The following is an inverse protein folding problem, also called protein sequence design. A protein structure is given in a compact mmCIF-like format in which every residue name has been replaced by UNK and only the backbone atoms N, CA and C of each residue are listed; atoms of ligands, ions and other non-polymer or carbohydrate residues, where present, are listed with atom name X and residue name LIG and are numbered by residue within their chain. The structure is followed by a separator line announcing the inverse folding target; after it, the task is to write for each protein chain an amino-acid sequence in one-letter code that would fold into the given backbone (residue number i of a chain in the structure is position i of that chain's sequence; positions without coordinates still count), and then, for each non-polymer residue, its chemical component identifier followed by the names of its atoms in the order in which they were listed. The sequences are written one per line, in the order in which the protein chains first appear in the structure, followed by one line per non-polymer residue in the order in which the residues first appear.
data_IF_499650528384
#
_entry.id   IF_499650528384
#
_cell.length_a   1.000
_cell.length_b   1.000
_cell.length_c   1.000
_cell.angle_alpha   90.00
_cell.angle_beta   90.00
_cell.angle_gamma   90.00
#
_symmetry.space_group_name_H-M   'P 1'
#
loop_
_entity.id
_entity.type
_entity.pdbx_description
1 polymer ?
#
# COMPACT_ATOMS: atom_id res chain seq x y z
N UNK A 1 -22.48 -8.41 12.15
CA UNK A 1 -21.83 -7.15 12.47
C UNK A 1 -20.42 -6.62 11.64
N UNK A 2 -19.83 -7.97 11.05
CA UNK A 2 -19.04 -7.91 10.56
C UNK A 2 -19.18 -6.87 8.72
N UNK A 3 -20.79 -7.61 8.26
CA UNK A 3 -21.06 -6.98 6.84
C UNK A 3 -21.29 -5.48 7.26
N UNK A 4 -21.66 -4.87 8.35
CA UNK A 4 -21.75 -3.59 8.50
C UNK A 4 -20.27 -2.91 8.65
N UNK A 5 -19.41 -3.77 8.78
CA UNK A 5 -17.85 -2.60 9.54
C UNK A 5 -17.11 -2.81 7.95
N UNK A 6 -17.65 -3.97 6.92
CA UNK A 6 -17.16 -4.30 5.85
C UNK A 6 -17.92 -3.05 4.82
N UNK A 7 -19.31 -2.60 4.87
CA UNK A 7 -19.76 -1.81 4.32
C UNK A 7 -19.72 -0.34 4.92
N UNK A 8 -19.42 -0.10 6.00
CA UNK A 8 -18.61 1.43 5.87
C UNK A 8 -17.25 1.26 5.77
N UNK A 9 -16.19 0.16 5.95
CA UNK A 9 -15.10 0.57 4.95
C UNK A 9 -15.41 0.97 3.86
N UNK A 10 -15.67 -0.09 2.89
CA UNK A 10 -16.32 0.16 1.40
C UNK A 10 -16.79 1.96 1.27
N UNK A 11 -17.82 2.11 1.92
CA UNK A 11 -18.16 3.52 1.71
C UNK A 11 -17.02 4.49 2.02
N UNK A 12 -16.85 4.47 3.09
CA UNK A 12 -14.96 5.04 3.27
C UNK A 12 -14.45 5.47 2.11
N UNK A 13 -13.73 4.31 1.44
CA UNK A 13 -12.93 4.88 -0.21
C UNK A 13 -14.23 4.87 -1.07
N UNK A 14 -15.48 4.67 -1.42
CA UNK A 14 -16.07 5.82 -1.96
C UNK A 14 -16.03 7.41 -1.94
N UNK A 15 -15.94 7.51 -0.33
CA UNK A 15 -16.05 9.17 -0.25
C UNK A 15 -14.84 9.33 -0.28
N UNK A 16 -13.45 8.77 -0.20
CA UNK A 16 -11.98 9.49 -0.19
C UNK A 16 -11.89 9.62 -1.86
N UNK A 17 -12.31 8.51 -2.92
CA UNK A 17 -12.52 8.76 -4.58
C UNK A 17 -12.91 9.78 -4.83
N UNK A 18 -14.54 10.15 -3.85
CA UNK A 18 -15.04 11.39 -4.54
C UNK A 18 -14.18 12.52 -4.20
N UNK A 19 -13.35 12.33 -2.72
CA UNK A 19 -12.79 13.37 -2.12
C UNK A 19 -11.07 14.13 -3.65
N UNK A 20 -11.30 13.18 -3.91
CA UNK A 20 -9.97 13.03 -5.00
C UNK A 20 -10.52 13.92 -6.02
N UNK A 21 -11.47 13.26 -6.68
CA UNK A 21 -12.10 13.94 -7.63
C UNK A 21 -12.20 15.19 -7.67
N UNK A 22 -13.31 16.33 -5.74
CA UNK A 22 -13.50 17.02 -5.91
C UNK A 22 -12.28 17.95 -5.62
N UNK A 23 -11.46 17.85 -4.57
CA UNK A 23 -10.26 18.43 -3.72
C UNK A 23 -9.52 18.34 -4.52
N UNK A 24 -8.75 17.51 -5.30
CA UNK A 24 -8.10 17.23 -5.98
C UNK A 24 -6.52 16.43 -5.48
N UNK A 25 -5.17 17.30 -5.30
CA UNK A 25 -3.91 17.00 -4.93
C UNK A 25 -4.26 17.02 -3.28
N UNK A 26 -4.72 17.63 -2.61
CA UNK A 26 -5.41 18.20 -1.25
C UNK A 26 -5.70 16.36 -0.24
N UNK A 27 -6.53 15.95 -1.24
CA UNK A 27 -7.01 14.34 -0.86
C UNK A 27 -6.32 13.24 -1.32
N UNK A 28 -5.56 13.79 -2.66
CA UNK A 28 -4.70 12.30 -2.84
C UNK A 28 -3.28 12.05 -2.13
N UNK A 29 -3.33 12.94 -1.52
CA UNK A 29 -1.67 13.48 -0.67
C UNK A 29 -1.60 12.12 0.28
N UNK A 30 -2.72 11.68 1.03
CA UNK A 30 -2.34 10.36 1.31
C UNK A 30 -2.51 9.15 0.82
N UNK A 31 -2.88 8.93 -0.79
CA UNK A 31 -2.81 8.19 -1.92
C UNK A 31 -1.08 8.25 -2.02
N UNK A 32 -1.00 9.31 -2.04
CA UNK A 32 1.28 9.20 -2.61
C UNK A 32 1.68 9.03 -1.45
N UNK A 33 1.27 9.24 0.09
CA UNK A 33 1.99 9.10 1.00
C UNK A 33 2.24 7.52 0.90
N UNK A 34 1.04 6.80 0.68
CA UNK A 34 1.13 5.38 1.35
C UNK A 34 2.08 4.76 -0.17
N UNK A 35 1.62 5.21 -1.40
CA UNK A 35 2.51 4.85 -2.28
C UNK A 35 3.75 4.87 -2.54
N UNK A 36 4.36 6.06 -2.13
CA UNK A 36 6.12 6.08 -1.84
C UNK A 36 6.16 5.58 -0.75
N UNK A 37 5.83 4.74 0.29
CA UNK A 37 6.12 3.79 1.26
C UNK A 37 6.15 2.07 0.58
N UNK A 38 4.90 1.78 -0.22
CA UNK A 38 4.90 0.73 -1.27
C UNK A 38 5.91 0.91 -1.80
N UNK A 39 6.29 1.59 -2.90
CA UNK A 39 7.36 1.98 -3.53
C UNK A 39 8.79 2.08 -3.22
N UNK A 40 9.22 2.20 -1.66
CA UNK A 40 10.08 1.93 -0.96
C UNK A 40 10.43 0.62 -0.37
N UNK A 41 9.34 -0.35 -0.21
CA UNK A 41 9.12 -1.83 0.53
C UNK A 41 9.31 -1.42 1.82
N UNK A 42 8.67 -0.10 2.18
CA UNK A 42 8.38 0.02 3.81
C UNK A 42 7.00 -0.47 4.45
N UNK A 43 6.83 -1.78 4.31
CA UNK A 43 5.60 -2.28 4.53
C UNK A 43 4.98 -1.70 5.74
N UNK A 44 5.90 -1.84 6.88
CA UNK A 44 5.54 -1.34 8.01
C UNK A 44 4.85 0.14 7.96
N UNK A 45 5.74 0.99 7.58
CA UNK A 45 5.38 2.47 7.14
C UNK A 45 4.10 2.62 6.20
N UNK A 46 3.71 1.74 5.52
CA UNK A 46 2.95 1.43 4.68
C UNK A 46 1.67 1.26 5.15
N UNK A 47 1.74 0.14 5.91
CA UNK A 47 0.24 -0.62 6.25
C UNK A 47 0.02 0.13 7.60
N UNK A 48 0.94 0.71 8.57
CA UNK A 48 0.06 1.75 9.68
C UNK A 48 -0.65 2.88 9.34
N UNK A 49 -0.38 3.05 7.74
CA UNK A 49 -1.39 4.40 7.46
C UNK A 49 -2.47 3.89 6.52
N UNK A 50 -2.98 2.98 6.24
CA UNK A 50 -3.92 2.57 5.53
C UNK A 50 -5.36 2.30 6.80
N UNK A 51 -6.37 2.74 6.10
CA UNK A 51 -7.90 2.58 6.75
C UNK A 51 -8.14 1.19 7.52
N UNK A 52 -7.25 0.23 7.71
CA UNK A 52 -7.52 -0.88 8.43
C UNK A 52 -6.04 -1.95 8.42
N UNK A 53 -5.19 -1.32 9.34
CA UNK A 53 -4.07 -2.04 9.32
C UNK A 53 -3.63 -3.13 9.23
N UNK A 54 -4.67 -3.31 10.76
CA UNK A 54 -4.59 -4.64 11.08
C UNK A 54 -5.18 -5.88 10.30
N UNK A 55 -6.06 -5.42 9.47
CA UNK A 55 -6.87 -6.48 8.28
C UNK A 55 -5.35 -6.70 7.06
N UNK A 56 -4.67 -5.09 6.90
CA UNK A 56 -3.99 -5.27 5.85
C UNK A 56 -2.86 -5.98 6.38
N UNK A 57 -2.22 -6.09 7.73
CA UNK A 57 -1.11 -6.95 7.81
C UNK A 57 -1.74 -8.62 7.78
N UNK A 58 -2.32 -8.90 8.06
CA UNK A 58 -3.07 -10.44 7.88
C UNK A 58 -3.04 -10.47 6.68
N UNK A 59 -3.41 -10.16 5.59
CA UNK A 59 -2.96 -10.14 3.99
C UNK A 59 -1.62 -10.29 3.53
N UNK A 60 -1.11 -9.62 4.76
CA UNK A 60 0.43 -9.19 3.87
C UNK A 60 1.29 -10.48 4.33
N UNK A 61 0.94 -11.06 5.58
CA UNK A 61 1.19 -12.41 6.20
C UNK A 61 0.68 -13.50 6.07
N UNK A 62 -0.20 -13.25 5.14
CA UNK A 62 -1.06 -15.18 4.73
C UNK A 62 -0.72 -15.42 4.47
N UNK A 63 0.71 -15.85 3.75
CA UNK A 63 1.55 -16.67 2.78
C UNK A 63 2.82 -17.33 3.49
N UNK A 64 3.03 -16.44 5.10
CA UNK A 64 4.63 -16.46 5.88
C UNK A 64 5.28 -15.61 5.81
N UNK A 65 6.61 -15.44 6.01
CA UNK A 65 7.39 -14.70 5.78
C UNK A 65 7.83 -14.17 4.79
N UNK A 66 7.99 -12.97 3.51
CA UNK A 66 8.86 -13.29 2.45
C UNK A 66 9.95 -13.15 2.56
N UNK A 67 10.79 -14.22 1.52
CA UNK A 67 12.00 -14.44 1.11
C UNK A 67 13.04 -13.15 1.26
N UNK A 68 11.66 -12.41 0.64
CA UNK A 68 13.01 -10.73 0.05
C UNK A 68 12.56 -9.42 0.33
N UNK A 69 12.74 -8.61 0.58
CA UNK A 69 12.16 -7.28 0.81
C UNK A 69 11.17 -6.91 0.28
N UNK A 70 10.55 -7.79 -1.00
CA UNK A 70 9.14 -7.22 -1.57
C UNK A 70 8.14 -8.64 -0.53
N UNK A 71 6.66 -8.41 -0.91
CA UNK A 71 5.87 -9.25 -0.94
C UNK A 71 5.97 -10.57 -1.34
N UNK A 72 5.17 -11.49 -0.62
CA UNK A 72 5.45 -12.89 -1.22
C UNK A 72 4.47 -12.93 -2.77
N UNK A 73 3.86 -12.58 -3.28
CA UNK A 73 3.51 -12.50 -4.49
C UNK A 73 4.19 -12.97 -5.34
N UNK A 74 4.81 -12.06 -6.08
CA UNK A 74 5.98 -12.26 -7.01
C UNK A 74 7.25 -12.76 -6.58
N UNK A 75 7.93 -12.97 -5.59
CA UNK A 75 9.18 -13.37 -5.07
C UNK A 75 10.34 -12.26 -5.20
N UNK A 76 11.22 -13.50 -5.78
CA UNK A 76 12.28 -12.49 -6.50
C UNK A 76 12.12 -11.97 -7.28
N UNK A 77 10.56 -11.93 -8.69
CA UNK A 77 10.73 -11.36 -9.62
C UNK A 77 9.84 -9.76 -9.10
N UNK A 78 9.91 -9.53 -8.16
CA UNK A 78 9.24 -8.03 -7.87
C UNK A 78 9.70 -6.85 -9.01
N UNK A 79 8.65 -6.41 -9.53
CA UNK A 79 9.27 -4.91 -10.64
C UNK A 79 9.47 -3.72 -9.59
N UNK A 80 9.15 -3.27 -8.57
CA UNK A 80 9.51 -2.02 -8.11
C UNK A 80 10.97 -2.61 -7.09
N UNK A 81 11.18 -4.01 -6.55
CA UNK A 81 12.94 -4.40 -6.16
C UNK A 81 13.87 -3.80 -7.27
N UNK A 82 13.37 -4.40 -8.36
CA UNK A 82 14.20 -4.42 -9.47
C UNK A 82 14.52 -2.78 -10.08
N UNK A 83 13.38 -1.83 -10.26
CA UNK A 83 13.24 -0.99 -10.37
C UNK A 83 13.89 0.16 -9.34
N UNK A 84 14.06 -0.41 -8.34
CA UNK A 84 14.73 0.52 -7.54
C UNK A 84 16.20 -0.29 -7.71
N UNK A 85 16.44 -1.42 -7.83
CA UNK A 85 18.23 -1.51 -7.71
C UNK A 85 18.58 -0.97 -9.49
N UNK A 86 17.71 -0.92 -9.96
CA UNK A 86 18.15 -0.31 -11.41
C UNK A 86 18.41 1.35 -11.23
N UNK A 87 17.90 2.05 -10.28
CA UNK A 87 17.56 3.35 -10.14
C UNK A 87 18.79 3.82 -9.42
N UNK A 88 19.19 2.67 -8.79
CA UNK A 88 20.54 3.05 -7.53
C UNK A 88 21.99 3.08 -8.96
N UNK A 89 21.76 2.20 -9.78
CA UNK A 89 22.80 2.76 -10.70
C UNK A 89 23.29 3.60 -11.41
N UNK A 90 21.98 4.49 -11.69
CA UNK A 90 21.95 5.72 -12.33
C UNK A 90 22.29 6.44 -11.99
N UNK A 91 21.67 6.44 -10.16
CA UNK A 91 22.00 8.02 -9.47
C UNK A 91 23.60 8.14 -8.62
N UNK A 92 24.12 7.01 -8.85
CA UNK A 92 25.65 7.22 -8.90
C UNK A 92 26.64 7.71 -10.04
#
# INVERSE_FOLDING_TARGET
MEQVEEGAKAYRVAAHIGDIVKLGRRAAEWDREVSIYRGRLQWREMISRLIDPEAAWRVYTQYGAPETNACTMCGGYCPMMWAREQAKKVVV
#
